data_IF_849279442722
#
_entry.id   IF_849279442722
#
_cell.length_a   1.000
_cell.length_b   1.000
_cell.length_c   1.000
_cell.angle_alpha   90.00
_cell.angle_beta   90.00
_cell.angle_gamma   90.00
#
_symmetry.space_group_name_H-M   'P 1'
#
loop_
_entity.id
_entity.type
_entity.pdbx_description
1 polymer ?
#
# COMPACT_ATOMS: atom_id res chain seq x y z
N UNK A 1 10.98 -20.19 -14.64
CA UNK A 1 11.46 -19.31 -14.15
C UNK A 1 10.61 -18.48 -12.37
N UNK A 2 11.50 -18.73 -11.62
CA UNK A 2 11.00 -18.49 -10.03
C UNK A 2 10.34 -16.50 -9.90
N UNK A 3 10.14 -16.49 -8.94
CA UNK A 3 9.59 -15.36 -8.61
C UNK A 3 10.79 -13.88 -8.00
N UNK A 4 11.82 -14.40 -7.48
CA UNK A 4 13.02 -13.82 -7.14
C UNK A 4 14.40 -13.84 -8.51
N UNK A 5 13.94 -15.02 -9.60
CA UNK A 5 15.06 -14.48 -10.52
C UNK A 5 13.77 -13.59 -11.33
N UNK A 6 12.96 -14.08 -11.17
CA UNK A 6 11.59 -13.02 -12.65
C UNK A 6 11.83 -11.12 -11.99
N UNK A 7 11.91 -10.74 -10.96
CA UNK A 7 12.19 -10.13 -10.08
C UNK A 7 13.73 -9.55 -10.08
N UNK A 8 14.62 -10.14 -10.18
CA UNK A 8 16.22 -9.86 -10.75
C UNK A 8 16.40 -9.47 -12.39
N UNK A 9 15.34 -10.18 -13.37
CA UNK A 9 15.60 -9.83 -14.62
C UNK A 9 14.94 -8.51 -14.46
N UNK A 10 13.82 -8.25 -13.96
CA UNK A 10 13.19 -7.08 -14.19
C UNK A 10 13.89 -5.78 -13.94
N UNK A 11 14.08 -5.79 -12.05
CA UNK A 11 15.10 -5.04 -12.25
C UNK A 11 16.52 -4.62 -13.03
N UNK A 12 16.81 -5.64 -13.57
CA UNK A 12 18.06 -5.45 -13.93
C UNK A 12 17.76 -4.81 -15.71
N UNK A 13 16.42 -4.88 -15.69
CA UNK A 13 15.81 -4.54 -17.41
C UNK A 13 16.01 -2.92 -17.40
N UNK A 14 15.52 -2.60 -15.96
CA UNK A 14 15.41 -1.24 -15.67
C UNK A 14 16.81 -0.64 -15.48
N UNK A 15 17.71 -0.77 -15.53
CA UNK A 15 18.70 -0.67 -14.78
C UNK A 15 19.45 -0.21 -13.42
N UNK A 16 18.53 -0.88 -12.60
CA UNK A 16 18.60 -0.93 -11.07
C UNK A 16 19.08 -2.05 -10.75
N UNK A 17 20.25 -2.11 -10.50
CA UNK A 17 21.03 -3.07 -9.75
C UNK A 17 21.54 -3.07 -8.33
N UNK A 18 21.25 -1.66 -7.49
CA UNK A 18 21.50 -1.61 -6.40
C UNK A 18 20.27 -1.88 -5.13
N UNK A 19 19.16 -2.99 -6.14
CA UNK A 19 18.14 -3.34 -4.80
C UNK A 19 18.40 -4.69 -4.87
N UNK A 20 18.58 -5.10 -3.76
CA UNK A 20 18.29 -6.65 -3.27
C UNK A 20 17.42 -7.33 -3.26
N UNK A 21 17.60 -8.69 -3.53
CA UNK A 21 16.15 -9.55 -3.52
C UNK A 21 16.30 -10.69 -2.62
N UNK A 22 15.25 -10.54 -1.32
CA UNK A 22 15.54 -11.49 -0.13
C UNK A 22 14.06 -12.30 0.35
N UNK A 23 14.58 -13.45 0.33
CA UNK A 23 13.46 -14.39 0.93
C UNK A 23 13.18 -13.44 2.40
N UNK A 24 11.67 -13.26 3.12
CA UNK A 24 11.43 -13.39 3.98
C UNK A 24 10.20 -14.68 4.80
N UNK A 25 9.93 -14.67 5.82
CA UNK A 25 9.39 -15.69 6.31
C UNK A 25 7.91 -15.15 6.23
N UNK A 26 6.83 -16.15 6.32
CA UNK A 26 5.59 -16.12 6.33
C UNK A 26 4.92 -15.89 5.10
N UNK A 27 3.50 -15.70 4.53
CA UNK A 27 2.61 -15.52 2.96
C UNK A 27 2.40 -14.15 3.49
N UNK A 28 2.25 -13.85 2.26
CA UNK A 28 1.77 -12.18 1.79
C UNK A 28 2.53 -10.77 2.56
N UNK A 29 3.77 -11.42 2.75
CA UNK A 29 4.72 -10.80 3.67
C UNK A 29 6.02 -10.08 2.46
N UNK A 30 5.22 -9.78 1.18
CA UNK A 30 6.26 -9.24 -0.32
C UNK A 30 5.67 -7.76 0.25
N UNK A 31 7.26 -7.24 0.12
CA UNK A 31 7.26 -5.90 0.03
C UNK A 31 8.72 -4.83 -0.48
N UNK A 32 8.36 -4.02 -1.11
CA UNK A 32 9.81 -3.48 -1.20
C UNK A 32 10.36 -2.56 0.35
N UNK A 33 11.16 -2.52 0.57
CA UNK A 33 11.28 -1.43 1.47
C UNK A 33 12.59 -0.19 0.78
N UNK A 34 12.34 0.57 0.69
CA UNK A 34 13.05 2.14 0.24
C UNK A 34 13.98 2.35 1.10
N UNK A 35 14.47 2.01 1.71
CA UNK A 35 15.26 2.07 2.95
C UNK A 35 16.30 1.62 3.00
N UNK A 36 16.41 0.24 2.38
CA UNK A 36 17.25 -0.93 2.68
C UNK A 36 17.67 -1.18 1.28
N UNK A 37 16.82 -0.64 0.36
CA UNK A 37 17.01 -1.21 -1.41
C UNK A 37 16.82 -2.48 -1.20
N UNK A 38 15.35 -2.82 -0.56
CA UNK A 38 15.17 -4.37 -0.43
C UNK A 38 13.60 -4.71 -1.24
N UNK A 39 13.94 -5.71 -2.15
CA UNK A 39 12.64 -6.38 -2.69
C UNK A 39 12.62 -7.69 -1.37
N UNK A 40 11.72 -7.84 -0.77
CA UNK A 40 11.65 -8.77 0.20
C UNK A 40 10.61 -9.69 -0.46
N UNK A 41 10.28 -11.49 -0.97
CA UNK A 41 9.58 -11.86 -1.16
C UNK A 41 9.19 -12.81 -0.21
N UNK A 42 8.35 -13.21 -0.17
CA UNK A 42 7.45 -14.18 1.01
C UNK A 42 8.19 -15.75 0.38
N UNK A 43 7.71 -16.50 1.23
CA UNK A 43 8.14 -18.53 1.03
C UNK A 43 7.33 -18.83 -0.07
N UNK A 44 6.17 -18.51 -0.28
CA UNK A 44 5.55 -18.66 -1.53
C UNK A 44 5.56 -18.08 -2.80
N UNK A 45 6.56 -16.94 -2.62
CA UNK A 45 6.35 -15.97 -3.95
C UNK A 45 8.32 -16.23 -4.60
N UNK A 46 8.92 -16.61 -3.39
CA UNK A 46 10.56 -16.20 -3.99
C UNK A 46 11.37 -17.47 -4.92
N UNK A 47 10.77 -18.56 -4.31
CA UNK A 47 10.75 -19.62 -4.80
C UNK A 47 9.61 -20.41 -6.00
N UNK A 48 8.67 -19.93 -6.02
CA UNK A 48 7.26 -20.07 -7.04
C UNK A 48 7.29 -19.79 -8.10
N UNK A 49 7.27 -21.06 -9.32
CA UNK A 49 7.24 -20.20 -10.80
C UNK A 49 5.95 -20.52 -11.07
N UNK A 50 4.59 -20.08 -10.50
CA UNK A 50 3.76 -19.72 -10.86
C UNK A 50 3.59 -18.04 -11.12
N UNK A 51 2.29 -18.19 -12.36
CA UNK A 51 2.28 -16.68 -12.67
C UNK A 51 1.87 -15.35 -11.71
N UNK A 52 0.59 -16.17 -10.99
CA UNK A 52 0.50 -15.16 -9.57
C UNK A 52 2.08 -14.76 -9.00
N UNK A 53 3.06 -15.80 -8.18
CA UNK A 53 4.10 -15.78 -7.84
C UNK A 53 4.70 -14.38 -8.48
N UNK A 54 5.36 -14.71 -9.78
CA UNK A 54 5.97 -13.88 -10.51
C UNK A 54 5.46 -12.25 -10.99
N UNK A 55 3.89 -12.48 -11.00
CA UNK A 55 3.23 -11.02 -11.05
C UNK A 55 3.50 -10.14 -9.63
N UNK A 56 3.39 -10.62 -8.31
CA UNK A 56 3.28 -10.00 -7.05
C UNK A 56 4.99 -9.86 -7.04
N UNK A 57 6.19 -10.76 -7.27
CA UNK A 57 7.47 -10.52 -7.15
C UNK A 57 7.74 -9.02 -8.33
N UNK A 58 7.18 -8.99 -9.86
CA UNK A 58 6.90 -7.89 -10.17
C UNK A 58 6.63 -6.53 -9.85
N UNK A 59 5.46 -6.35 -9.00
CA UNK A 59 4.47 -5.96 -7.93
C UNK A 59 5.41 -5.12 -7.34
N UNK A 60 6.20 -5.87 -6.19
CA UNK A 60 7.64 -5.03 -5.64
C UNK A 60 8.58 -4.55 -6.30
N UNK A 61 9.07 -5.26 -7.30
CA UNK A 61 9.96 -4.17 -8.59
C UNK A 61 8.86 -2.60 -8.69
N UNK A 62 7.65 -3.31 -9.28
CA UNK A 62 7.10 -1.57 -9.51
C UNK A 62 7.80 -0.93 -8.26
N UNK A 63 7.33 -0.63 -7.31
CA UNK A 63 7.78 -0.10 -5.96
C UNK A 63 9.00 0.20 -5.86
N UNK A 64 10.39 -0.72 -6.25
CA UNK A 64 11.49 -0.30 -6.66
C UNK A 64 11.58 0.77 -7.66
N UNK A 65 10.90 0.35 -8.98
CA UNK A 65 11.31 1.63 -10.04
C UNK A 65 10.36 2.90 -9.20
N UNK A 66 9.54 3.16 -8.57
CA UNK A 66 8.80 4.17 -8.21
C UNK A 66 9.63 4.75 -7.16
N UNK A 67 10.40 3.92 -6.61
CA UNK A 67 11.28 4.46 -5.87
C UNK A 67 12.76 5.64 -6.66
N UNK A 68 13.41 4.52 -7.56
CA UNK A 68 13.92 4.66 -8.61
C UNK A 68 13.78 6.10 -9.20
N UNK A 69 12.74 6.68 -9.68
CA UNK A 69 12.00 7.30 -10.60
C UNK A 69 11.84 8.54 -9.67
N UNK A 70 11.73 8.56 -8.22
CA UNK A 70 11.88 9.27 -7.14
C UNK A 70 9.65 10.44 -7.28
N UNK A 71 9.08 8.92 -7.78
CA UNK A 71 7.48 9.05 -7.89
C UNK A 71 6.88 9.50 -6.51
N UNK A 72 6.68 11.15 -6.88
CA UNK A 72 5.88 11.37 -5.88
C UNK A 72 4.91 11.40 -4.87
N UNK A 73 4.15 10.56 -5.59
CA UNK A 73 2.96 10.01 -4.37
C UNK A 73 3.90 8.91 -3.52
N UNK A 74 4.77 7.92 -3.85
CA UNK A 74 5.23 7.14 -3.15
C UNK A 74 6.34 7.99 -1.78
N UNK A 75 6.94 8.94 -2.39
CA UNK A 75 7.65 9.68 -1.12
C UNK A 75 6.73 10.18 0.00
N UNK A 76 5.41 10.60 -1.10
CA UNK A 76 4.27 11.75 -0.15
C UNK A 76 4.02 10.51 1.37
N UNK A 77 3.18 9.28 0.50
CA UNK A 77 3.25 8.10 1.16
C UNK A 77 4.06 7.28 2.24
N UNK A 78 5.55 7.84 2.21
CA UNK A 78 6.78 7.23 3.04
C UNK A 78 6.83 8.36 4.18
N UNK A 79 6.59 9.67 3.78
CA UNK A 79 6.52 10.69 4.74
C UNK A 79 5.40 10.63 5.71
N UNK A 80 4.49 10.16 5.18
CA UNK A 80 3.24 10.10 6.38
C UNK A 80 3.05 8.98 7.20
N UNK A 81 3.89 7.86 6.67
CA UNK A 81 3.91 6.74 7.57
C UNK A 81 4.07 6.78 8.85
N UNK A 82 5.01 8.02 10.09
CA UNK A 82 4.72 7.75 11.40
C UNK A 82 3.91 8.49 11.87
N UNK A 83 3.86 9.95 10.90
CA UNK A 83 2.33 10.53 11.85
C UNK A 83 1.05 9.89 11.63
N UNK A 84 0.75 8.97 10.14
CA UNK A 84 -0.55 8.01 10.55
C UNK A 84 -0.25 6.99 11.65
N UNK A 85 0.39 6.38 11.50
CA UNK A 85 0.88 4.96 12.92
C UNK A 85 0.46 6.01 14.39
N UNK A 86 1.00 6.56 14.59
CA UNK A 86 0.91 7.67 15.66
C UNK A 86 -0.71 7.82 15.63
N UNK A 87 -1.74 8.64 14.81
CA UNK A 87 -2.98 9.00 14.82
C UNK A 87 -3.75 8.28 14.68
N UNK A 88 -3.05 7.35 13.91
CA UNK A 88 -4.36 5.75 13.98
C UNK A 88 -4.44 5.05 15.51
N UNK A 89 -3.26 5.02 16.31
CA UNK A 89 -3.37 4.41 17.65
C UNK A 89 -3.87 4.92 18.51
N UNK A 90 -4.26 6.34 18.56
CA UNK A 90 -4.93 7.53 19.10
C UNK A 90 -5.92 8.14 18.60
N UNK A 91 -6.43 7.94 17.86
CA UNK A 91 -7.76 8.19 17.30
C UNK A 91 -8.94 7.73 17.98
N UNK A 92 -9.13 6.94 18.51
CA UNK A 92 -10.15 5.69 18.67
C UNK A 92 -9.77 5.59 20.62
N UNK A 93 -8.84 5.44 21.23
CA UNK A 93 -8.69 6.37 22.43
C UNK A 93 -9.15 7.81 22.57
N UNK A 94 -9.34 8.44 21.83
CA UNK A 94 -9.24 9.97 22.45
C UNK A 94 -10.68 10.56 22.18
N UNK A 95 -11.20 9.83 20.94
CA UNK A 95 -13.23 9.64 20.60
C UNK A 95 -13.21 9.11 21.69
N UNK A 96 -13.13 7.83 22.06
CA UNK A 96 -13.91 7.38 23.41
C UNK A 96 -13.39 8.58 25.02
N UNK A 97 -12.44 8.50 25.31
CA UNK A 97 -12.12 9.53 26.25
C UNK A 97 -12.92 10.40 26.34
N UNK A 98 -12.85 11.30 25.04
CA UNK A 98 -13.42 12.92 24.60
C UNK A 98 -15.29 12.47 25.04
N UNK A 99 -15.72 11.22 24.59
CA UNK A 99 -16.92 11.30 24.62
C UNK A 99 -17.30 11.11 26.32
N UNK A 100 -16.84 10.24 27.14
CA UNK A 100 -17.17 9.45 28.20
C UNK A 100 -16.36 11.11 29.35
N UNK A 101 -15.45 11.48 29.35
CA UNK A 101 -15.35 13.19 30.06
C UNK A 101 -16.06 14.38 29.57
N UNK A 102 -16.15 14.49 28.33
CA UNK A 102 -16.86 15.78 28.12
C UNK A 102 -17.82 15.99 27.14
N UNK A 103 -18.34 14.63 26.89
CA UNK A 103 -19.38 14.45 25.96
C UNK A 103 -19.16 14.80 24.10
N UNK A 104 -19.96 14.34 23.32
CA UNK A 104 -19.87 14.44 22.05
C UNK A 104 -19.45 15.59 21.81
N UNK A 105 -19.32 16.92 21.88
CA UNK A 105 -18.33 18.34 21.23
C UNK A 105 -17.62 18.26 22.34
N UNK A 106 -16.54 17.73 22.51
CA UNK A 106 -15.13 17.90 23.36
C UNK A 106 -14.11 17.97 22.03
N UNK A 107 -13.53 18.81 22.45
CA UNK A 107 -12.79 18.99 21.43
C UNK A 107 -11.22 17.83 21.38
N UNK A 108 -11.64 17.03 22.36
CA UNK A 108 -10.66 15.70 22.00
C UNK A 108 -11.53 14.57 21.17
N UNK A 109 -12.83 14.36 21.50
CA UNK A 109 -13.37 14.02 20.29
C UNK A 109 -12.97 14.68 18.70
N UNK A 110 -13.37 15.82 18.63
CA UNK A 110 -12.74 16.69 17.49
C UNK A 110 -11.41 16.14 17.09
N UNK A 111 -10.19 16.00 17.87
CA UNK A 111 -8.40 15.90 17.73
C UNK A 111 -8.93 14.49 17.26
N UNK A 112 -9.38 13.84 17.79
CA UNK A 112 -9.43 12.20 17.49
C UNK A 112 -9.93 11.94 15.73
N UNK A 113 -10.83 12.76 15.51
CA UNK A 113 -11.61 12.43 14.33
C UNK A 113 -10.61 13.14 13.42
N UNK A 114 -9.68 13.70 13.61
CA UNK A 114 -8.83 15.06 12.80
C UNK A 114 -7.53 13.97 12.56
N UNK A 115 -6.91 12.84 13.54
CA UNK A 115 -6.32 11.44 13.54
C UNK A 115 -6.55 10.70 12.79
N UNK A 116 -8.22 10.43 12.74
CA UNK A 116 -8.51 9.59 12.16
C UNK A 116 -8.46 9.95 10.43
N UNK A 117 -8.61 10.83 10.30
CA UNK A 117 -8.97 11.51 8.74
C UNK A 117 -7.63 11.69 7.72
N UNK A 118 -6.90 11.62 8.92
CA UNK A 118 -5.30 11.22 8.41
C UNK A 118 -5.30 10.04 8.19
N UNK A 119 -5.48 9.41 8.93
CA UNK A 119 -5.52 7.91 7.98
C UNK A 119 -6.38 7.59 6.54
N UNK A 120 -7.37 8.43 6.71
CA UNK A 120 -8.31 8.39 5.08
C UNK A 120 -7.45 8.69 4.18
N UNK A 121 -6.95 9.94 4.59
CA UNK A 121 -5.97 10.60 3.44
C UNK A 121 -4.57 9.86 2.74
N UNK A 122 -3.84 9.26 4.08
CA UNK A 122 -3.18 8.19 3.77
C UNK A 122 -3.44 7.02 2.89
N UNK A 123 -4.81 6.75 3.04
CA UNK A 123 -5.01 5.67 2.17
C UNK A 123 -5.26 5.84 0.88
N UNK A 124 -6.14 7.27 1.01
CA UNK A 124 -6.14 7.85 -0.52
C UNK A 124 -5.00 7.81 -1.70
N UNK A 125 -3.26 8.83 -1.16
CA UNK A 125 -2.81 8.88 -1.23
C UNK A 125 -1.85 7.56 -1.77
N UNK A 126 -2.05 6.30 -0.73
CA UNK A 126 -1.38 4.63 -1.40
C UNK A 126 -2.20 4.05 -2.49
N UNK A 127 -3.75 4.61 -2.94
CA UNK A 127 -4.20 4.19 -4.21
C UNK A 127 -3.35 4.62 -5.73
N UNK A 128 -3.10 5.91 -5.65
CA UNK A 128 -2.46 6.03 -6.86
C UNK A 128 -0.58 4.83 -7.16
N UNK A 129 -0.29 4.79 -5.80
CA UNK A 129 1.01 4.50 -5.68
C UNK A 129 1.00 2.89 -6.31
N UNK A 130 0.02 2.15 -5.28
CA UNK A 130 -0.50 0.71 -5.68
C UNK A 130 -0.71 0.37 -7.14
N UNK A 131 -1.49 1.59 -7.72
CA UNK A 131 -2.08 1.03 -9.37
C UNK A 131 -1.06 1.40 -10.05
N UNK A 132 0.16 1.74 -9.63
CA UNK A 132 1.26 2.83 -10.85
C UNK A 132 2.40 1.59 -10.69
N UNK A 133 2.69 1.28 -9.47
CA UNK A 133 2.94 -0.13 -9.33
C UNK A 133 2.67 -1.61 -9.58
N UNK A 134 1.83 -1.98 -9.57
CA UNK A 134 1.09 -2.71 -10.65
C UNK A 134 0.94 -2.64 -12.26
N UNK A 135 0.58 -1.40 -12.62
CA UNK A 135 0.79 -1.01 -14.26
C UNK A 135 2.37 -1.23 -14.67
N UNK A 136 3.07 -0.56 -13.97
CA UNK A 136 4.46 -1.11 -14.22
C UNK A 136 5.03 -2.68 -14.53
N UNK A 137 4.53 -3.07 -13.21
CA UNK A 137 4.69 -4.81 -13.26
C UNK A 137 4.46 -5.31 -14.22
N UNK A 138 3.06 -5.21 -14.64
CA UNK A 138 2.07 -5.94 -15.56
C UNK A 138 2.86 -5.18 -17.14
N UNK A 139 3.25 -4.15 -17.04
CA UNK A 139 3.70 -3.31 -18.63
C UNK A 139 5.13 -4.43 -19.13
N UNK A 140 6.27 -4.21 -17.90
CA UNK A 140 7.52 -5.04 -17.83
C UNK A 140 7.36 -6.86 -18.15
N UNK A 141 6.40 -7.71 -17.64
CA UNK A 141 6.61 -8.63 -17.74
C UNK A 141 6.13 -8.79 -19.08
N UNK A 142 5.25 -8.09 -19.61
CA UNK A 142 4.74 -8.36 -21.18
C UNK A 142 6.09 -7.59 -22.11
N UNK A 143 6.31 -6.52 -21.69
CA UNK A 143 7.61 -5.92 -23.00
C UNK A 143 9.02 -6.97 -22.70
N UNK A 144 9.58 -7.22 -21.50
CA UNK A 144 10.26 -8.14 -21.16
C UNK A 144 10.33 -9.51 -21.56
N UNK A 145 8.83 -9.92 -22.45
CA UNK A 145 8.42 -11.34 -22.24
C UNK A 145 8.62 -12.30 -21.47
N UNK A 146 9.08 -11.80 -20.32
CA UNK A 146 8.82 -13.51 -18.93
C UNK A 146 7.67 -14.06 -18.67
N UNK A 147 6.16 -12.79 -19.10
CA UNK A 147 5.28 -13.38 -19.41
C UNK A 147 4.94 -13.08 -20.86
N UNK A 148 3.64 -13.81 -21.12
CA UNK A 148 3.14 -13.66 -22.42
C UNK A 148 1.68 -14.00 -22.62
N UNK A 149 0.97 -13.25 -23.46
CA UNK A 149 -0.61 -14.10 -23.97
C UNK A 149 -1.16 -13.60 -22.75
N UNK A 150 -1.93 -14.49 -22.32
CA UNK A 150 -3.39 -15.34 -21.34
C UNK A 150 -2.20 -15.28 -20.31
N UNK A 151 -0.83 -15.44 -19.83
CA UNK A 151 -0.58 -15.24 -18.71
C UNK A 151 -0.24 -13.74 -18.05
N UNK A 152 0.21 -12.89 -19.08
CA UNK A 152 -0.39 -11.19 -18.72
C UNK A 152 -1.64 -11.04 -18.43
N UNK A 153 -2.68 -11.77 -19.01
CA UNK A 153 -3.83 -11.31 -18.20
C UNK A 153 -4.34 -12.11 -16.92
N UNK A 154 -3.52 -13.02 -16.80
CA UNK A 154 -3.86 -13.74 -15.50
C UNK A 154 -3.43 -12.52 -14.07
N UNK A 155 -1.78 -12.43 -14.65
CA UNK A 155 -1.48 -11.16 -13.69
C UNK A 155 -2.18 -9.95 -13.48
N UNK A 156 -2.23 -9.35 -14.75
CA UNK A 156 -3.66 -7.99 -14.74
C UNK A 156 -4.34 -8.55 -13.63
N UNK A 157 -5.30 -9.52 -13.29
CA UNK A 157 -6.52 -9.96 -12.53
C UNK A 157 -5.97 -10.19 -11.39
N UNK A 158 -4.91 -10.83 -11.15
CA UNK A 158 -4.49 -11.05 -9.82
C UNK A 158 -3.66 -9.65 -9.10
N UNK A 159 -3.30 -8.71 -9.84
CA UNK A 159 -2.65 -7.28 -9.17
C UNK A 159 -4.11 -6.69 -9.28
N UNK A 160 -4.99 -6.33 -10.19
CA UNK A 160 -6.59 -6.09 -10.11
C UNK A 160 -7.06 -6.21 -9.00
N UNK A 161 -7.07 -7.52 -8.14
CA UNK A 161 -7.76 -7.82 -6.98
C UNK A 161 -7.13 -7.58 -5.87
N UNK A 162 -5.83 -7.58 -5.68
CA UNK A 162 -5.01 -7.00 -4.55
C UNK A 162 -5.54 -5.46 -4.94
N UNK A 163 -5.07 -4.49 -6.02
CA UNK A 163 -5.63 -3.07 -5.95
C UNK A 163 -6.46 -2.85 -5.16
N UNK A 164 -7.96 -3.88 -5.64
CA UNK A 164 -9.28 -3.81 -4.86
C UNK A 164 -9.53 -3.99 -3.56
N UNK A 165 -8.42 -4.53 -3.01
CA UNK A 165 -8.14 -4.41 -1.55
C UNK A 165 -8.17 -3.42 -0.69
N UNK A 166 -7.08 -2.08 -1.58
CA UNK A 166 -6.86 -1.05 -1.47
C UNK A 166 -8.37 0.13 -1.49
N UNK A 167 -9.20 -0.35 -2.86
CA UNK A 167 -9.74 0.64 -2.81
C UNK A 167 -11.30 0.52 -1.65
N UNK A 168 -11.68 -1.11 -1.22
CA UNK A 168 -12.34 -1.45 -0.15
C UNK A 168 -12.13 -0.68 0.80
N UNK A 169 -10.45 -0.79 1.38
CA UNK A 169 -9.91 -0.27 2.70
C UNK A 169 -10.28 1.00 2.56
N UNK A 170 -10.21 1.98 1.48
CA UNK A 170 -10.09 3.55 1.66
C UNK A 170 -11.79 3.55 1.48
N UNK A 171 -12.44 3.23 0.71
CA UNK A 171 -13.99 3.18 0.93
C UNK A 171 -14.90 3.16 2.49
N UNK A 172 -14.11 1.66 2.94
CA UNK A 172 -14.36 1.58 4.67
C UNK A 172 -14.29 2.70 5.83
N UNK A 173 -12.56 3.09 4.95
CA UNK A 173 -12.15 4.33 5.94
C UNK A 173 -13.17 5.53 5.69
N UNK A 174 -13.74 5.87 4.79
CA UNK A 174 -13.97 7.53 4.08
C UNK A 174 -15.86 7.04 4.90
N UNK A 175 -16.52 6.11 4.58
CA UNK A 175 -17.86 5.66 5.61
C UNK A 175 -17.51 5.71 6.93
N UNK A 176 -16.69 5.35 7.38
CA UNK A 176 -16.11 5.40 8.87
C UNK A 176 -16.05 6.74 9.16
N UNK A 177 -15.31 7.84 8.52
CA UNK A 177 -15.15 9.16 8.95
C UNK A 177 -16.29 9.54 9.02
N UNK A 178 -17.03 9.43 7.53
CA UNK A 178 -18.53 10.46 7.74
C UNK A 178 -19.68 9.89 8.79
N UNK A 179 -19.59 8.64 9.06
CA UNK A 179 -19.83 8.34 10.41
C UNK A 179 -19.70 9.19 11.59
N UNK A 180 -18.20 8.84 12.17
CA UNK A 180 -18.03 10.08 12.95
C UNK A 180 -18.43 11.55 12.78
N UNK A 181 -18.46 12.04 11.74
CA UNK A 181 -18.44 13.18 11.64
C UNK A 181 -20.03 13.54 11.61
N UNK A 182 -20.82 12.71 11.28
CA UNK A 182 -22.39 12.77 11.48
C UNK A 182 -22.19 12.27 13.28
N UNK A 183 -21.93 11.82 13.75
CA UNK A 183 -22.20 11.59 15.42
C UNK A 183 -21.88 12.59 16.27
N UNK A 184 -20.63 12.69 15.75
CA UNK A 184 -20.28 13.52 16.92
C UNK A 184 -19.85 15.09 16.43
N UNK A 185 -19.77 15.70 14.94
CA UNK A 185 -19.39 16.75 14.58
C UNK A 185 -20.36 17.58 14.54
N UNK A 186 -21.43 17.23 14.82
CA UNK A 186 -22.90 18.25 14.65
C UNK A 186 -23.25 18.41 16.00
N UNK A 187 -22.62 19.36 16.39
CA UNK A 187 -22.98 20.41 17.99
C UNK A 187 -21.96 21.56 17.87
N UNK A 188 -21.91 22.29 16.91
CA UNK A 188 -21.51 23.81 17.44
C UNK A 188 -22.82 24.40 17.43
N UNK A 189 -24.14 24.52 18.00
CA UNK A 189 -25.16 25.40 18.06
C UNK A 189 -25.00 25.86 19.49
N UNK A 190 -24.76 27.28 19.68
CA UNK A 190 -24.95 28.02 21.11
C UNK A 190 -23.37 27.91 22.06
#
# INVERSE_FOLDING_TARGET
MTGAEAARQLLNSQGIYDVQIRQVAGSLTDHYDPRTKTVNLSESVYGSTSVAAIGVAAHECGHAMQDASEYVPLRLRGSMVPVVNIGAQLSWPMILIGVLSGGMGSPIVSLGILLFSLSVLFQLVTLPVEFNASARAVRLLDSTGILRGEEVGYTKQVLGAAALTYVAAAAGSILQLLRLIILFGGRRDD
#
